data_IF_184326915378
#
_entry.id   IF_184326915378
#
_cell.length_a   1.000
_cell.length_b   1.000
_cell.length_c   1.000
_cell.angle_alpha   90.00
_cell.angle_beta   90.00
_cell.angle_gamma   90.00
#
_symmetry.space_group_name_H-M   'P 1'
#
loop_
_entity.id
_entity.type
_entity.pdbx_description
1 polymer ?
#
# COMPACT_ATOMS: atom_id res chain seq x y z
N UNK A 1 1.35 16.62 -5.45
CA UNK A 1 1.18 18.04 -6.31
C UNK A 1 1.67 17.62 -7.25
N UNK A 2 0.89 18.48 -8.30
CA UNK A 2 1.51 18.46 -9.77
C UNK A 2 1.79 19.65 -10.29
N UNK A 3 2.79 19.41 -10.61
CA UNK A 3 3.97 20.58 -11.57
C UNK A 3 3.06 21.43 -12.53
N UNK A 4 3.78 22.61 -12.79
CA UNK A 4 2.90 23.51 -14.35
C UNK A 4 2.66 22.38 -15.52
N UNK A 5 3.36 21.44 -15.93
CA UNK A 5 3.44 20.70 -17.00
C UNK A 5 2.35 19.13 -16.83
N UNK A 6 2.08 18.95 -15.01
CA UNK A 6 1.55 18.13 -14.82
C UNK A 6 1.68 16.65 -14.70
N UNK A 7 3.12 17.01 -14.50
CA UNK A 7 4.04 15.91 -13.53
C UNK A 7 4.13 15.64 -12.23
N UNK A 8 3.30 14.69 -11.80
CA UNK A 8 3.34 14.38 -10.24
C UNK A 8 4.32 13.88 -9.62
N UNK A 9 4.20 15.11 -8.82
CA UNK A 9 5.40 15.33 -7.43
C UNK A 9 5.02 15.00 -6.32
N UNK A 10 5.93 14.00 -5.25
CA UNK A 10 5.71 13.99 -3.96
C UNK A 10 6.18 14.85 -3.13
N UNK A 11 5.67 14.86 -2.42
CA UNK A 11 5.68 16.07 -1.48
C UNK A 11 5.52 15.17 0.46
N UNK A 12 5.61 16.37 0.88
CA UNK A 12 5.21 16.09 2.70
C UNK A 12 6.09 14.68 3.08
N UNK A 13 7.63 15.02 3.10
CA UNK A 13 8.39 13.86 3.95
C UNK A 13 8.69 13.61 5.75
N UNK A 14 7.65 14.56 5.99
CA UNK A 14 7.70 14.57 7.40
C UNK A 14 7.69 13.29 8.36
N UNK A 15 6.93 12.30 7.57
CA UNK A 15 6.86 10.97 8.12
C UNK A 15 8.05 9.94 7.88
N UNK A 16 8.98 10.58 6.65
CA UNK A 16 10.01 9.51 6.55
C UNK A 16 11.06 9.24 7.43
N UNK A 17 11.05 8.09 7.12
CA UNK A 17 12.49 7.04 8.23
C UNK A 17 13.21 6.42 7.59
N UNK A 18 14.16 6.07 8.45
CA UNK A 18 15.33 4.58 7.30
C UNK A 18 14.88 3.85 6.52
N UNK A 19 14.54 3.29 5.52
CA UNK A 19 14.03 2.29 4.93
C UNK A 19 13.77 0.98 5.14
N UNK A 20 14.94 0.41 5.96
CA UNK A 20 15.16 -0.69 6.48
C UNK A 20 15.18 -1.14 8.10
N UNK A 21 14.05 -1.19 9.17
CA UNK A 21 13.93 -1.35 10.52
C UNK A 21 14.33 -2.82 10.61
N UNK A 22 15.35 -3.01 11.51
CA UNK A 22 15.07 -4.39 12.19
C UNK A 22 15.19 -4.66 13.56
N UNK A 23 13.39 -5.40 13.86
CA UNK A 23 12.90 -5.23 14.99
C UNK A 23 13.23 -6.67 16.02
N UNK A 24 14.24 -5.87 16.71
CA UNK A 24 15.14 -6.85 17.79
C UNK A 24 14.55 -7.97 18.86
N UNK A 25 13.67 -6.77 19.64
CA UNK A 25 12.95 -6.46 20.36
C UNK A 25 11.13 -6.25 20.57
N UNK A 26 10.65 -6.68 22.05
CA UNK A 26 9.13 -6.10 21.56
C UNK A 26 8.85 -5.06 21.87
N UNK A 27 10.19 -3.76 22.95
CA UNK A 27 9.67 -3.08 22.92
C UNK A 27 10.06 -1.85 21.33
N UNK A 28 10.81 -2.41 20.59
CA UNK A 28 11.49 -1.56 19.35
C UNK A 28 9.76 -2.11 18.42
N UNK A 29 8.95 -3.55 18.30
CA UNK A 29 8.50 -3.33 17.81
C UNK A 29 7.05 -2.45 18.40
N UNK A 30 6.39 -2.74 19.44
CA UNK A 30 5.57 -1.81 20.24
C UNK A 30 5.99 -0.10 19.84
N UNK A 31 7.34 0.63 19.65
CA UNK A 31 7.81 2.08 19.29
C UNK A 31 7.25 2.15 17.69
N UNK A 32 7.77 0.93 16.76
CA UNK A 32 7.67 0.98 15.38
C UNK A 32 6.22 1.01 15.17
N UNK A 33 5.14 0.63 15.99
CA UNK A 33 3.58 0.29 15.54
C UNK A 33 2.67 1.49 16.37
N UNK A 34 3.31 2.27 17.20
CA UNK A 34 3.05 3.40 17.56
C UNK A 34 3.78 4.46 16.61
N UNK A 35 4.73 4.78 16.50
CA UNK A 35 4.89 5.87 15.07
C UNK A 35 4.25 5.41 14.08
N UNK A 36 3.99 4.34 13.44
CA UNK A 36 2.96 3.98 12.22
C UNK A 36 1.58 4.46 12.53
N UNK A 37 0.89 4.22 13.81
CA UNK A 37 -0.17 4.45 14.53
C UNK A 37 -0.23 6.37 13.78
N UNK A 38 0.71 6.79 14.19
CA UNK A 38 1.04 8.29 14.27
C UNK A 38 1.01 8.94 13.29
N UNK A 39 2.21 8.39 12.26
CA UNK A 39 2.71 8.78 11.04
C UNK A 39 2.21 8.60 9.92
N UNK A 40 1.58 7.45 9.78
CA UNK A 40 1.60 6.45 8.64
C UNK A 40 -0.77 6.92 8.76
N UNK A 41 -0.91 7.00 7.60
CA UNK A 41 -3.02 7.14 7.16
C UNK A 41 -3.34 6.08 7.22
N UNK A 42 -4.42 5.51 7.89
CA UNK A 42 -4.72 4.41 8.02
C UNK A 42 -4.90 3.50 7.27
N UNK A 43 -5.72 3.72 5.78
CA UNK A 43 -6.06 3.57 4.80
C UNK A 43 -4.88 2.57 3.64
N UNK A 44 -3.96 3.65 4.12
CA UNK A 44 -2.62 3.17 3.07
C UNK A 44 -1.07 2.82 3.95
N UNK A 45 -1.69 2.27 5.39
CA UNK A 45 -0.59 1.58 6.56
C UNK A 45 -0.63 0.72 5.75
N UNK A 46 0.53 -0.08 5.82
CA UNK A 46 0.78 -1.66 5.35
C UNK A 46 0.58 -2.90 6.53
N UNK A 47 -0.01 -3.66 6.39
CA UNK A 47 -0.27 -4.93 7.43
C UNK A 47 0.67 -4.78 8.51
N UNK A 48 1.94 -5.13 7.70
CA UNK A 48 3.24 -5.62 8.72
C UNK A 48 2.88 -4.41 10.14
N UNK A 49 2.62 -3.13 9.84
CA UNK A 49 2.49 -2.10 10.53
C UNK A 49 1.23 -2.01 11.52
N UNK A 50 0.28 -2.77 11.65
CA UNK A 50 -0.96 -2.85 12.64
C UNK A 50 -0.06 -3.97 13.74
N UNK A 51 0.65 -5.14 13.15
CA UNK A 51 1.31 -6.26 14.05
C UNK A 51 2.67 -6.15 13.71
N UNK A 52 3.58 -5.79 14.80
CA UNK A 52 5.03 -5.59 14.28
C UNK A 52 5.60 -6.74 14.75
N UNK A 53 6.58 -7.80 14.37
CA UNK A 53 6.56 -8.53 14.76
C UNK A 53 8.15 -8.52 15.18
N UNK A 54 8.91 -9.17 16.22
CA UNK A 54 9.87 -9.34 16.78
C UNK A 54 11.01 -10.65 16.01
N UNK A 55 12.39 -10.30 15.02
CA UNK A 55 12.39 -11.04 14.25
C UNK A 55 12.62 -10.84 13.08
N UNK A 56 11.91 -9.65 12.40
CA UNK A 56 11.54 -9.24 11.05
C UNK A 56 12.16 -7.93 11.00
N UNK A 57 12.53 -7.72 9.75
CA UNK A 57 12.70 -6.64 8.87
C UNK A 57 11.92 -5.61 8.71
N UNK A 58 11.21 -4.45 9.11
CA UNK A 58 9.98 -4.19 8.32
C UNK A 58 11.30 -2.93 6.99
N UNK A 59 10.87 -2.61 5.24
CA UNK A 59 11.64 -2.79 4.25
C UNK A 59 10.88 -1.25 3.46
N UNK A 60 11.13 -1.37 2.77
CA UNK A 60 10.58 -0.27 1.40
C UNK A 60 9.24 -0.40 0.81
N UNK A 61 8.98 -2.39 1.35
CA UNK A 61 7.48 -2.88 1.16
C UNK A 61 6.65 -2.42 1.67
N UNK A 62 6.56 -1.51 2.48
CA UNK A 62 5.60 -0.69 3.12
C UNK A 62 4.87 0.66 2.33
N UNK A 63 6.21 1.36 1.24
CA UNK A 63 5.26 2.16 0.07
C UNK A 63 4.92 1.88 -1.04
N UNK A 64 5.38 0.44 -1.28
CA UNK A 64 4.67 -0.34 -2.36
C UNK A 64 3.36 -0.98 -1.55
N UNK A 65 2.28 -1.26 -0.58
CA UNK A 65 1.49 -1.40 -0.61
C UNK A 65 0.54 -0.25 -0.07
N UNK A 66 1.23 1.11 0.04
CA UNK A 66 0.56 2.50 -0.40
C UNK A 66 0.50 2.92 -1.64
N UNK A 67 1.53 2.33 -2.33
CA UNK A 67 1.23 3.03 -3.90
C UNK A 67 0.51 2.25 -4.35
N UNK A 68 -0.19 0.57 -4.22
CA UNK A 68 -1.15 -0.03 -4.77
C UNK A 68 -2.21 0.34 -4.27
N UNK A 69 -2.97 1.07 -2.71
CA UNK A 69 -3.86 1.52 -2.12
C UNK A 69 -4.08 3.11 -3.31
N UNK A 70 -2.76 3.90 -3.57
CA UNK A 70 -2.85 4.64 -4.49
C UNK A 70 -3.40 4.52 -6.01
N UNK A 71 -2.86 3.35 -6.48
CA UNK A 71 -3.15 3.59 -7.72
C UNK A 71 -4.77 2.83 -7.54
N UNK A 72 -5.30 1.87 -6.72
CA UNK A 72 -6.52 1.72 -6.81
C UNK A 72 -7.46 2.96 -6.69
N UNK A 73 -6.99 3.99 -5.61
CA UNK A 73 -8.12 5.10 -5.10
C UNK A 73 -7.70 6.13 -6.13
N UNK A 74 -6.67 6.05 -7.26
CA UNK A 74 -6.99 7.22 -8.79
C UNK A 74 -7.99 6.29 -9.77
N UNK A 75 -7.57 5.08 -9.60
CA UNK A 75 -8.79 3.88 -10.34
C UNK A 75 -10.21 4.40 -10.52
N UNK A 76 -10.35 4.17 -8.40
CA UNK A 76 -11.79 3.51 -8.09
C UNK A 76 -12.52 4.98 -6.94
N UNK A 77 -11.52 6.10 -7.59
CA UNK A 77 -11.80 7.39 -6.59
C UNK A 77 -11.97 7.66 -4.66
N UNK A 78 -11.94 5.92 -4.03
CA UNK A 78 -11.75 5.67 -2.83
C UNK A 78 -10.84 4.64 -2.50
N UNK A 79 -10.12 4.55 -1.24
CA UNK A 79 -9.26 3.81 -0.69
C UNK A 79 -9.65 1.88 -0.84
N UNK A 80 -8.86 1.12 -1.23
CA UNK A 80 -9.43 -0.47 -1.36
C UNK A 80 -10.02 -0.66 -0.01
N UNK A 81 -10.11 -0.21 1.09
CA UNK A 81 -10.25 -0.42 2.45
C UNK A 81 -11.39 0.40 3.42
N UNK A 82 -11.50 1.57 2.50
CA UNK A 82 -12.52 2.55 3.27
C UNK A 82 -14.25 2.64 2.57
N UNK A 83 -14.50 1.30 2.11
CA UNK A 83 -15.53 0.97 1.29
C UNK A 83 -16.62 0.48 2.81
N UNK A 84 -17.81 1.08 2.36
CA UNK A 84 -19.01 0.61 3.42
C UNK A 84 -19.28 -1.09 3.60
N UNK A 85 -18.94 -1.68 2.96
CA UNK A 85 -18.99 -3.27 3.13
C UNK A 85 -18.19 -3.39 3.88
N UNK A 86 -16.73 -2.84 4.64
CA UNK A 86 -16.08 -2.90 5.36
C UNK A 86 -16.59 -3.29 7.27
N UNK A 87 -17.43 -1.64 6.99
CA UNK A 87 -18.46 -1.17 8.22
C UNK A 87 -19.49 -2.45 8.39
N UNK A 88 -20.10 -2.60 6.69
CA UNK A 88 -21.49 -3.29 7.52
C UNK A 88 -21.12 -5.08 7.56
N UNK A 89 -20.03 -5.29 7.06
CA UNK A 89 -19.56 -6.83 7.34
C UNK A 89 -19.31 -6.50 9.00
N UNK A 90 -19.34 -5.27 9.53
CA UNK A 90 -18.57 -5.62 11.32
C UNK A 90 -17.20 -6.01 11.41
N UNK A 91 -16.55 -5.42 10.16
CA UNK A 91 -14.99 -5.44 10.21
C UNK A 91 -14.42 -3.80 10.61
N UNK A 92 -13.15 -4.54 11.16
CA UNK A 92 -12.27 -3.09 11.67
C UNK A 92 -11.68 -2.86 10.11
N UNK A 93 -11.21 -1.54 10.00
CA UNK A 93 -10.82 -1.28 8.77
C UNK A 93 -8.96 -1.52 8.91
N UNK A 94 -8.78 -2.33 10.36
CA UNK A 94 -7.50 -3.03 10.60
C UNK A 94 -7.51 -4.30 10.61
N UNK A 95 -8.37 -4.75 10.40
CA UNK A 95 -8.84 -6.38 10.11
C UNK A 95 -9.14 -6.25 8.68
N UNK A 96 -9.55 -5.65 7.54
CA UNK A 96 -9.35 -5.48 5.89
C UNK A 96 -8.12 -5.18 5.82
N UNK A 97 -7.39 -4.50 6.29
CA UNK A 97 -6.10 -4.23 5.97
C UNK A 97 -4.86 -5.85 5.78
N UNK A 98 -5.44 -6.27 7.42
CA UNK A 98 -4.65 -7.26 7.90
C UNK A 98 -4.62 -8.61 6.84
N UNK A 99 -5.36 -8.58 6.72
CA UNK A 99 -6.21 -9.86 5.40
C UNK A 99 -6.37 -9.36 3.87
N UNK A 100 -5.63 -7.87 3.80
CA UNK A 100 -5.79 -7.77 2.27
C UNK A 100 -7.54 -7.93 1.82
N UNK A 101 -8.71 -7.85 2.48
CA UNK A 101 -9.99 -7.63 2.09
C UNK A 101 -10.20 -6.58 1.17
N UNK A 102 -9.64 -6.34 0.12
CA UNK A 102 -10.68 -5.59 -0.61
C UNK A 102 -11.38 -6.15 -1.90
N UNK A 103 -11.80 -5.58 -2.63
CA UNK A 103 -12.52 -6.07 -4.36
C UNK A 103 -12.81 -5.18 -5.64
N UNK A 104 -11.64 -5.33 -6.50
CA UNK A 104 -12.28 -4.23 -7.92
C UNK A 104 -13.58 -5.07 -8.18
N UNK A 105 -14.55 -4.17 -8.67
CA UNK A 105 -15.56 -4.40 -9.36
C UNK A 105 -15.08 -5.15 -10.88
N UNK A 106 -16.23 -5.89 -10.94
CA UNK A 106 -16.48 -6.88 -11.99
C UNK A 106 -16.55 -6.54 -13.67
N UNK A 107 -17.36 -4.97 -13.57
CA UNK A 107 -17.45 -4.39 -14.08
C UNK A 107 -16.55 -3.42 -14.65
N UNK A 108 -15.73 -3.09 -13.62
CA UNK A 108 -14.28 -2.35 -13.81
C UNK A 108 -13.86 -2.10 -15.33
N UNK A 109 -14.40 -0.94 -15.20
CA UNK A 109 -13.80 -0.46 -17.09
C UNK A 109 -11.89 -0.20 -17.51
N UNK A 110 -11.25 -0.51 -16.27
CA UNK A 110 -9.58 -0.61 -16.22
C UNK A 110 -9.50 -2.04 -16.90
N UNK A 111 -8.09 -1.67 -17.48
CA UNK A 111 -7.07 -2.84 -18.07
C UNK A 111 -7.06 -3.95 -17.25
N UNK A 112 -6.83 -5.45 -17.25
CA UNK A 112 -6.72 -6.70 -16.84
C UNK A 112 -4.79 -5.96 -15.64
N UNK A 113 -4.17 -5.62 -16.86
CA UNK A 113 -2.82 -5.08 -16.43
C UNK A 113 -2.96 -4.03 -15.28
N UNK A 114 -3.50 -3.28 -15.65
CA UNK A 114 -3.98 -2.09 -13.72
C UNK A 114 -4.35 -2.98 -12.96
N UNK A 115 -5.72 -3.72 -13.11
CA UNK A 115 -5.76 -4.44 -11.76
C UNK A 115 -4.60 -5.40 -11.37
N UNK A 116 -4.02 -6.05 -12.15
CA UNK A 116 -2.74 -7.07 -11.68
C UNK A 116 -1.48 -6.18 -10.85
N UNK A 117 -1.49 -5.04 -11.35
CA UNK A 117 -0.29 -3.83 -10.79
C UNK A 117 -0.53 -4.24 -9.44
N UNK A 118 -2.11 -3.41 -9.14
CA UNK A 118 -2.76 -3.33 -7.95
C UNK A 118 -2.79 -4.81 -7.16
N UNK A 119 -3.34 -5.86 -7.36
CA UNK A 119 -3.00 -7.05 -6.55
C UNK A 119 -1.90 -7.50 -6.61
N UNK A 120 -0.60 -6.90 -7.08
CA UNK A 120 0.76 -7.71 -6.88
C UNK A 120 1.63 -6.85 -5.61
N UNK A 121 0.86 -4.92 -5.81
CA UNK A 121 0.84 -4.36 -4.71
C UNK A 121 0.70 -4.81 -3.15
N UNK A 122 -0.88 -5.03 -3.29
CA UNK A 122 -1.38 -5.36 -2.24
C UNK A 122 -1.31 -7.01 -1.85
N UNK A 123 -0.70 -7.31 -1.27
CA UNK A 123 0.11 -8.60 -0.98
C UNK A 123 0.46 -8.57 0.60
N UNK A 124 -0.36 -9.32 0.96
CA UNK A 124 -0.10 -9.21 3.11
C UNK A 124 1.02 -9.53 3.28
N UNK A 125 1.76 -10.36 2.60
CA UNK A 125 3.36 -10.57 2.89
C UNK A 125 4.15 -9.76 2.21
N UNK A 126 4.74 -9.07 2.64
CA UNK A 126 5.54 -8.31 2.15
C UNK A 126 7.06 -8.55 0.80
N UNK A 127 7.36 -9.89 1.19
CA UNK A 127 7.79 -10.72 -0.02
C UNK A 127 7.58 -10.97 -1.33
N UNK A 128 6.14 -10.82 -0.92
CA UNK A 128 5.32 -11.36 -2.57
C UNK A 128 5.36 -10.13 -3.35
N UNK A 129 5.10 -9.15 -2.48
CA UNK A 129 4.82 -7.39 -3.29
C UNK A 129 6.67 -7.07 -4.07
N UNK A 130 6.15 -6.85 -4.99
CA UNK A 130 7.20 -6.39 -6.35
C UNK A 130 8.52 -5.29 -5.25
N UNK A 131 9.43 -5.18 -6.25
CA UNK A 131 10.37 -4.21 -5.77
C UNK A 131 9.78 -2.76 -6.54
N UNK A 132 10.24 -1.31 -6.28
CA UNK A 132 9.71 -0.58 -6.89
C UNK A 132 10.58 -0.54 -8.63
N UNK A 133 11.98 -1.15 -8.91
CA UNK A 133 12.13 -1.25 -9.75
C UNK A 133 11.34 -1.83 -10.89
N UNK A 134 10.88 -3.73 -10.15
CA UNK A 134 9.92 -3.73 -10.81
C UNK A 134 8.38 -3.83 -11.49
N UNK A 135 8.19 -2.68 -10.71
CA UNK A 135 6.53 -2.06 -11.01
C UNK A 135 7.03 -1.29 -11.91
N UNK A 136 8.23 -0.62 -11.76
CA UNK A 136 7.95 0.49 -13.09
C UNK A 136 8.56 -0.10 -14.56
N UNK A 137 9.17 -1.33 -14.18
CA UNK A 137 9.44 -2.22 -15.50
C UNK A 137 7.85 -2.73 -16.31
N UNK A 138 7.46 -2.91 -14.80
CA UNK A 138 5.87 -4.13 -15.41
C UNK A 138 4.84 -2.68 -16.07
N UNK A 139 5.25 -1.47 -15.04
CA UNK A 139 4.46 -0.44 -15.64
C UNK A 139 4.79 -0.03 -17.01
N UNK A 140 5.56 0.15 -17.35
CA UNK A 140 6.33 0.94 -18.50
C UNK A 140 5.72 -0.65 -19.59
N UNK A 141 5.99 -1.38 -19.33
CA UNK A 141 5.84 -2.40 -20.42
C UNK A 141 3.90 -2.54 -20.43
N UNK A 142 3.10 -2.09 -19.79
CA UNK A 142 1.61 -1.97 -19.87
C UNK A 142 1.17 -1.04 -20.59
N UNK A 143 2.58 0.41 -20.29
CA UNK A 143 1.57 1.16 -21.19
C UNK A 143 2.59 1.24 -22.84
N UNK A 144 2.83 0.78 -22.84
CA UNK A 144 3.26 -0.23 -24.27
C UNK A 144 2.47 -0.67 -25.01
N UNK A 145 1.42 -1.64 -24.12
CA UNK A 145 0.22 -2.13 -24.87
C UNK A 145 -0.45 -1.24 -24.90
N UNK A 146 -0.98 0.13 -24.52
CA UNK A 146 -1.98 0.93 -24.44
C UNK A 146 -1.91 2.19 -25.65
N UNK A 147 -0.65 2.02 -26.40
CA UNK A 147 -0.36 2.78 -27.25
C UNK A 147 -0.55 2.02 -29.19
#
# INVERSE_FOLDING_TARGET
MLSDDGTPVLMDFGSTIKARVHIENRNQALMQQDLAAEQSTMPYRAPELFDVKTGTTIDEKVDIWSLGCLLFALAFNHSPFETSQTTEQGGSMAMAVMNAQYKIPRDSPYSEGLKDLINSCLKVNPVERPSIDQLVEETEALLRTVR
#
